data_IF_699080226344
#
_entry.id   IF_699080226344
#
_cell.length_a   1.000
_cell.length_b   1.000
_cell.length_c   1.000
_cell.angle_alpha   90.00
_cell.angle_beta   90.00
_cell.angle_gamma   90.00
#
_symmetry.space_group_name_H-M   'P 1'
#
loop_
_entity.id
_entity.type
_entity.pdbx_description
1 polymer ?
#
# COMPACT_ATOMS: atom_id res chain seq x y z
N UNK A 1 -10.46 15.23 -9.69
CA UNK A 1 -10.66 13.79 -9.79
C UNK A 1 -11.07 13.20 -8.22
N UNK A 2 -11.88 12.67 -8.32
CA UNK A 2 -12.07 11.45 -6.83
C UNK A 2 -10.90 10.95 -6.53
N UNK A 3 -10.64 10.78 -5.27
CA UNK A 3 -9.74 9.66 -4.70
C UNK A 3 -10.22 8.34 -4.98
N UNK A 4 -9.47 7.76 -5.27
CA UNK A 4 -9.64 5.98 -5.89
C UNK A 4 -9.36 5.30 -4.83
N UNK A 5 -10.05 4.52 -4.15
CA UNK A 5 -9.25 3.57 -3.21
C UNK A 5 -9.40 2.27 -4.12
N UNK A 6 -8.44 1.07 -3.88
CA UNK A 6 -8.23 -0.04 -4.11
C UNK A 6 -7.87 -0.84 -3.00
N UNK A 7 -8.12 -2.01 -2.38
CA UNK A 7 -8.07 -2.94 -1.14
C UNK A 7 -8.32 -4.52 -1.54
N UNK A 8 -7.63 -4.91 -0.96
CA UNK A 8 -7.61 -6.53 -0.95
C UNK A 8 -7.28 -7.34 0.46
N UNK A 9 -8.05 -8.16 0.61
CA UNK A 9 -8.12 -8.61 2.01
C UNK A 9 -8.00 -10.09 1.38
N UNK A 10 -6.90 -10.61 2.51
CA UNK A 10 -6.55 -12.01 1.76
C UNK A 10 -7.23 -12.80 3.28
N UNK A 11 -7.77 -14.23 3.18
CA UNK A 11 -8.23 -15.02 4.32
C UNK A 11 -7.05 -16.38 4.97
N UNK A 12 -6.31 -16.16 3.31
CA UNK A 12 -5.34 -17.26 4.26
C UNK A 12 -3.82 -16.70 3.11
N UNK A 13 -2.56 -16.95 3.42
CA UNK A 13 -1.34 -16.88 2.82
C UNK A 13 -1.25 -17.03 1.25
N UNK A 14 -0.79 -16.51 0.60
CA UNK A 14 -1.21 -16.81 -1.11
C UNK A 14 -0.26 -18.31 -1.22
N UNK A 15 -0.44 -19.41 -2.03
CA UNK A 15 -0.16 -20.35 -2.54
C UNK A 15 1.35 -19.95 -3.21
N UNK A 16 2.32 -20.79 -3.10
CA UNK A 16 3.42 -20.83 -3.87
C UNK A 16 2.91 -20.34 -5.66
N UNK A 17 2.22 -20.91 -6.00
CA UNK A 17 1.59 -20.61 -7.27
C UNK A 17 0.82 -19.28 -7.65
N UNK A 18 0.55 -18.88 -6.42
CA UNK A 18 -0.30 -17.73 -6.50
C UNK A 18 1.14 -16.34 -6.33
N UNK A 19 1.77 -16.61 -5.65
CA UNK A 19 3.03 -15.96 -5.55
C UNK A 19 3.59 -15.68 -6.73
N UNK A 20 3.52 -16.90 -7.35
CA UNK A 20 4.30 -16.55 -8.94
C UNK A 20 3.54 -16.18 -9.59
N UNK A 21 2.74 -16.60 -9.75
CA UNK A 21 2.16 -15.43 -10.91
C UNK A 21 1.28 -13.95 -10.50
N UNK A 22 1.25 -13.66 -9.20
CA UNK A 22 1.48 -12.07 -8.69
C UNK A 22 2.88 -11.68 -8.61
N UNK A 23 3.62 -12.47 -9.17
CA UNK A 23 5.36 -11.79 -8.86
C UNK A 23 5.66 -10.75 -10.17
N UNK A 24 5.07 -11.22 -11.29
CA UNK A 24 5.52 -10.33 -12.51
C UNK A 24 4.96 -8.92 -12.53
N UNK A 25 4.05 -8.68 -11.74
CA UNK A 25 3.49 -7.04 -11.38
C UNK A 25 4.47 -6.74 -10.40
N UNK A 26 5.54 -7.00 -10.07
CA UNK A 26 6.54 -6.22 -8.95
C UNK A 26 7.53 -5.54 -10.43
N UNK A 27 7.76 -4.36 -9.95
CA UNK A 27 8.87 -3.80 -10.49
C UNK A 27 10.78 -4.87 -10.51
N UNK A 28 11.26 -4.68 -11.72
CA UNK A 28 12.30 -5.78 -11.79
C UNK A 28 13.23 -5.92 -10.91
N UNK A 29 13.70 -4.50 -9.88
CA UNK A 29 14.47 -4.71 -9.07
C UNK A 29 13.88 -5.45 -7.46
N UNK A 30 12.83 -4.93 -7.34
CA UNK A 30 11.95 -5.79 -6.34
C UNK A 30 12.10 -7.38 -6.56
N UNK A 31 11.75 -8.05 -7.57
CA UNK A 31 11.22 -9.56 -7.35
C UNK A 31 12.02 -10.20 -6.98
N UNK A 32 13.48 -10.29 -7.06
CA UNK A 32 14.40 -11.54 -6.30
C UNK A 32 14.26 -11.04 -4.47
N UNK A 33 13.87 -10.09 -4.08
CA UNK A 33 13.87 -9.43 -2.91
C UNK A 33 12.81 -9.88 -1.89
N UNK A 34 11.41 -10.37 -2.72
CA UNK A 34 9.97 -10.55 -2.00
C UNK A 34 9.97 -11.81 -1.82
N UNK A 35 9.63 -12.11 -0.01
CA UNK A 35 9.61 -13.44 0.23
C UNK A 35 8.32 -13.34 0.96
N UNK A 36 7.38 -12.31 0.84
CA UNK A 36 6.26 -12.17 1.47
C UNK A 36 4.99 -11.66 0.37
N UNK A 37 3.70 -12.17 0.84
CA UNK A 37 2.34 -11.98 0.04
C UNK A 37 1.93 -10.89 0.16
N UNK A 38 2.40 -9.77 0.58
CA UNK A 38 1.97 -8.12 1.25
C UNK A 38 2.53 -6.86 -0.30
N UNK A 39 3.75 -7.64 -0.40
CA UNK A 39 3.78 -6.43 -1.42
C UNK A 39 3.54 -6.60 -2.75
N UNK A 40 3.35 -8.51 -2.73
CA UNK A 40 2.78 -9.05 -4.22
C UNK A 40 1.31 -8.23 -4.74
N UNK A 41 0.59 -8.37 -3.40
CA UNK A 41 -1.00 -7.91 -3.80
C UNK A 41 -0.83 -6.23 -3.70
N UNK A 42 0.12 -5.46 -3.23
CA UNK A 42 -0.20 -3.71 -3.36
C UNK A 42 0.11 -3.76 -4.59
N UNK A 43 1.40 -3.99 -5.38
CA UNK A 43 1.61 -4.06 -6.49
C UNK A 43 0.66 -4.46 -8.11
N UNK A 44 0.08 -5.55 -7.82
CA UNK A 44 -0.94 -6.40 -8.39
C UNK A 44 -1.98 -4.86 -8.37
N UNK A 45 -2.32 -4.45 -7.34
CA UNK A 45 -3.60 -3.46 -7.01
C UNK A 45 -3.09 -2.18 -7.89
N UNK A 46 -1.60 -2.06 -7.97
CA UNK A 46 -1.22 -0.35 -8.36
C UNK A 46 -1.35 -0.57 -9.79
N UNK A 47 -1.40 -2.18 -10.66
CA UNK A 47 -0.93 -2.35 -11.80
C UNK A 47 -2.71 -2.92 -12.37
N UNK A 48 -3.20 -2.78 -11.77
CA UNK A 48 -4.81 -3.16 -11.91
C UNK A 48 -5.51 -1.61 -12.26
N UNK A 49 -5.23 -0.57 -10.73
CA UNK A 49 -5.19 0.07 -10.98
C UNK A 49 -4.81 1.86 -12.40
N UNK A 50 -4.01 1.39 -12.65
CA UNK A 50 -3.23 2.32 -13.73
C UNK A 50 -3.95 1.83 -15.13
N UNK A 51 -3.91 0.45 -15.78
CA UNK A 51 -4.85 0.11 -16.37
C UNK A 51 -5.90 0.56 -16.44
N UNK A 52 -7.13 0.46 -15.26
CA UNK A 52 -8.60 0.99 -15.11
C UNK A 52 -8.55 2.00 -15.14
N UNK A 53 -7.29 3.22 -14.77
CA UNK A 53 -7.90 4.62 -14.87
C UNK A 53 -6.94 5.66 -15.67
N UNK A 54 -5.40 5.32 -16.13
CA UNK A 54 -5.20 5.20 -17.34
C UNK A 54 -5.06 4.80 -19.00
N UNK A 55 -5.52 3.20 -18.83
CA UNK A 55 -5.12 2.25 -19.51
C UNK A 55 -3.47 1.72 -20.24
N UNK A 56 -2.79 2.00 -19.00
CA UNK A 56 -1.04 1.73 -19.12
C UNK A 56 -1.49 0.11 -18.82
N UNK A 57 -0.74 -0.60 -20.11
CA UNK A 57 -0.68 -2.18 -20.68
C UNK A 57 0.86 -2.49 -19.19
N UNK A 58 1.43 -1.67 -18.68
CA UNK A 58 2.62 -1.83 -17.96
C UNK A 58 3.07 -1.08 -17.09
N UNK A 59 3.59 -1.53 -16.27
CA UNK A 59 4.43 -0.37 -15.17
C UNK A 59 5.16 0.48 -15.19
N UNK A 60 4.74 1.64 -15.19
CA UNK A 60 6.27 2.90 -15.64
C UNK A 60 7.22 2.46 -14.48
N UNK A 61 8.41 2.73 -14.54
CA UNK A 61 9.55 2.54 -14.09
C UNK A 61 9.08 3.84 -13.16
N UNK A 62 9.47 2.69 -11.81
CA UNK A 62 9.55 3.45 -10.44
C UNK A 62 10.77 4.20 -9.97
N UNK A 63 10.63 5.38 -9.56
CA UNK A 63 11.63 6.04 -8.60
C UNK A 63 11.33 6.41 -7.41
N UNK A 64 11.99 6.65 -6.65
CA UNK A 64 12.17 6.51 -5.10
C UNK A 64 12.47 8.00 -4.31
N UNK A 65 11.76 8.38 -3.55
CA UNK A 65 11.72 9.84 -3.05
C UNK A 65 12.73 9.81 -1.87
N UNK A 66 13.29 10.54 -0.96
CA UNK A 66 13.82 11.02 0.12
C UNK A 66 13.72 9.69 1.28
N UNK A 67 12.59 9.56 1.78
CA UNK A 67 12.16 8.76 2.15
C UNK A 67 11.82 7.15 1.86
N UNK A 68 11.68 6.85 0.48
CA UNK A 68 11.87 5.61 -0.07
C UNK A 68 10.13 5.59 -0.48
N UNK A 69 9.53 6.22 -0.66
CA UNK A 69 8.16 6.51 -1.03
C UNK A 69 7.95 6.41 -2.54
N UNK A 70 7.52 5.43 -3.84
CA UNK A 70 7.71 5.32 -4.96
C UNK A 70 7.24 5.95 -5.49
N UNK A 71 7.52 6.44 -6.70
CA UNK A 71 6.86 7.57 -7.82
C UNK A 71 7.04 7.32 -8.92
N UNK A 72 6.48 8.08 -9.92
CA UNK A 72 6.76 7.53 -11.38
C UNK A 72 7.04 9.28 -12.23
N UNK A 73 8.55 9.33 -12.61
CA UNK A 73 9.04 10.31 -12.59
C UNK A 73 8.18 10.50 -14.50
N UNK A 74 7.83 9.58 -14.72
CA UNK A 74 7.18 9.54 -16.36
C UNK A 74 5.82 10.22 -16.07
N UNK A 75 4.92 9.97 -15.31
CA UNK A 75 3.50 10.42 -14.99
C UNK A 75 3.47 11.37 -13.95
N UNK A 76 3.78 12.60 -13.60
CA UNK A 76 3.80 13.40 -12.49
C UNK A 76 2.56 13.73 -11.83
N UNK A 77 1.69 13.65 -12.97
CA UNK A 77 0.18 13.77 -12.49
C UNK A 77 -0.72 12.61 -12.10
N UNK A 78 0.30 11.32 -11.63
CA UNK A 78 -0.38 10.11 -11.16
C UNK A 78 0.05 9.92 -10.28
N UNK A 79 -0.47 10.37 -8.67
CA UNK A 79 0.46 10.22 -7.67
C UNK A 79 -0.44 9.21 -6.74
N UNK A 80 0.41 8.48 -6.09
CA UNK A 80 -0.87 7.15 -5.25
C UNK A 80 0.13 6.82 -3.82
N UNK A 81 -0.24 5.90 -3.23
CA UNK A 81 0.74 5.53 -1.94
C UNK A 81 -0.15 4.12 -1.88
N UNK A 82 1.19 3.25 -1.49
CA UNK A 82 0.87 1.56 -1.09
C UNK A 82 0.61 1.52 0.15
N UNK A 83 -0.07 0.89 0.89
CA UNK A 83 0.47 0.46 2.36
C UNK A 83 0.13 -1.08 2.55
N UNK A 84 0.25 -1.93 3.36
CA UNK A 84 0.21 -3.30 3.46
C UNK A 84 -0.04 -3.65 4.93
N UNK A 85 -0.64 -4.84 5.57
CA UNK A 85 -0.30 -4.87 6.37
C UNK A 85 -0.83 -6.75 6.49
N UNK A 86 -0.68 -7.87 7.32
CA UNK A 86 -1.29 -8.71 7.83
C UNK A 86 -2.47 -8.90 7.16
N UNK A 87 -2.27 -9.56 5.76
CA UNK A 87 -3.49 -10.71 5.28
C UNK A 87 -4.25 -9.55 4.68
N UNK A 88 -4.05 -7.80 4.04
CA UNK A 88 -4.40 -6.97 3.36
C UNK A 88 -3.51 -5.62 3.06
N UNK A 89 -4.31 -5.06 1.80
CA UNK A 89 -2.98 -4.49 0.98
C UNK A 89 -4.00 -2.96 0.65
N UNK A 90 -3.71 -2.08 0.63
CA UNK A 90 -4.77 -0.82 0.30
C UNK A 90 -3.33 -0.26 -0.52
N UNK A 91 -4.22 0.30 -1.72
CA UNK A 91 -3.86 0.98 -2.72
C UNK A 91 -4.74 2.48 -2.95
N UNK A 92 -4.03 3.86 -2.97
CA UNK A 92 -4.95 5.27 -2.96
C UNK A 92 -3.90 5.75 -4.33
N UNK A 93 -5.25 6.34 -4.93
CA UNK A 93 -4.31 6.83 -6.05
C UNK A 93 -4.98 8.65 -6.08
N UNK A 94 -4.82 9.42 -6.77
CA UNK A 94 -5.06 10.44 -6.99
C UNK A 94 -4.14 11.52 -7.99
N UNK A 95 -4.80 12.58 -8.56
CA UNK A 95 -3.74 13.46 -9.29
C UNK A 95 -3.03 14.46 -8.87
N UNK A 96 -2.95 15.06 -7.25
CA UNK A 96 -2.51 15.38 -5.95
C UNK A 96 -1.92 14.66 -5.24
N UNK A 97 -0.85 14.75 -4.56
CA UNK A 97 -0.12 14.18 -3.33
C UNK A 97 -0.79 13.15 -2.71
N UNK A 98 -1.10 12.40 -2.14
CA UNK A 98 -1.55 11.51 -1.69
C UNK A 98 -1.10 10.21 -0.73
N UNK A 99 -1.48 10.11 0.76
CA UNK A 99 -0.99 8.85 1.47
C UNK A 99 -2.20 8.50 2.00
N UNK A 100 -1.89 7.28 2.29
CA UNK A 100 -2.26 6.30 2.66
C UNK A 100 -2.14 5.29 3.73
N UNK A 101 -2.66 4.36 4.49
CA UNK A 101 -2.33 3.25 5.71
C UNK A 101 -3.51 2.48 5.75
N UNK A 102 -2.99 1.25 6.00
CA UNK A 102 -3.89 -0.19 6.72
C UNK A 102 -3.35 -0.06 7.61
N UNK A 103 -3.79 -0.97 8.53
CA UNK A 103 -3.51 -1.59 9.95
C UNK A 103 -4.71 -2.61 10.31
N UNK A 104 -4.00 -4.05 11.15
CA UNK A 104 -4.99 -4.74 11.58
C UNK A 104 -5.16 -4.04 13.12
N UNK A 105 -6.63 -4.38 13.51
CA UNK A 105 -7.36 -4.60 14.15
C UNK A 105 -6.65 -5.56 15.29
N UNK A 106 -5.75 -5.12 16.45
CA UNK A 106 -5.01 -6.01 17.25
C UNK A 106 -4.91 -5.11 19.08
N UNK A 107 -4.47 -6.17 20.06
CA UNK A 107 -4.17 -4.88 21.14
C UNK A 107 -3.10 -4.38 20.77
N UNK A 108 -3.14 -3.17 21.75
CA UNK A 108 -1.68 -2.21 21.47
C UNK A 108 -1.81 -2.08 22.89
N UNK A 109 -0.32 -1.95 23.30
CA UNK A 109 0.33 -1.61 24.71
C UNK A 109 -0.13 -0.55 25.80
N UNK A 110 -0.13 -0.26 26.78
CA UNK A 110 -0.87 0.39 27.46
C UNK A 110 -0.09 1.73 27.18
N UNK A 111 1.63 1.58 26.85
CA UNK A 111 2.42 2.80 26.90
C UNK A 111 1.95 3.69 25.19
N UNK A 112 1.62 2.81 24.72
CA UNK A 112 1.11 2.93 23.08
C UNK A 112 -0.39 3.87 23.00
N UNK A 113 -1.26 3.66 23.49
CA UNK A 113 -2.50 3.71 24.09
C UNK A 113 -2.29 5.67 24.55
N UNK A 114 -1.08 5.27 25.96
CA UNK A 114 -1.22 6.44 26.28
C UNK A 114 -0.84 7.84 25.64
N UNK A 115 0.47 7.57 24.85
CA UNK A 115 1.38 8.33 23.54
C UNK A 115 0.32 8.98 22.89
N UNK A 116 -1.10 8.04 22.38
CA UNK A 116 -1.83 8.63 21.13
C UNK A 116 -3.05 9.32 22.38
N UNK A 117 -3.28 8.97 23.51
CA UNK A 117 -4.01 9.55 24.05
C UNK A 117 -5.37 9.00 23.81
N UNK A 118 -5.25 7.28 23.31
CA UNK A 118 -6.48 6.63 22.61
C UNK A 118 -6.95 6.31 23.89
N UNK A 119 -8.63 5.88 23.75
CA UNK A 119 -9.68 5.07 24.78
C UNK A 119 -9.56 3.73 24.69
N UNK A 120 -9.28 3.31 23.53
CA UNK A 120 -9.31 1.89 23.46
C UNK A 120 -8.28 1.88 22.32
N UNK A 121 -7.98 0.04 21.80
CA UNK A 121 -7.11 -0.33 20.86
C UNK A 121 -7.61 0.00 19.63
N UNK A 122 -9.12 0.03 19.10
CA UNK A 122 -9.45 0.71 17.84
C UNK A 122 -9.37 2.24 17.91
N UNK A 123 -9.04 2.88 18.57
CA UNK A 123 -9.24 4.49 18.90
C UNK A 123 -7.98 4.54 18.84
N UNK A 124 -6.40 3.55 19.67
CA UNK A 124 -5.45 4.13 19.05
C UNK A 124 -4.91 3.84 17.66
N UNK A 125 -5.67 2.56 16.56
CA UNK A 125 -5.05 2.15 15.85
C UNK A 125 -5.59 2.95 14.57
N UNK A 126 -6.70 3.76 14.59
CA UNK A 126 -7.58 4.70 13.99
C UNK A 126 -6.45 5.90 14.21
N UNK A 127 -6.36 6.70 15.19
CA UNK A 127 -5.24 7.92 15.58
C UNK A 127 -3.53 7.23 14.67
N UNK A 128 -3.63 5.95 14.79
CA UNK A 128 -2.26 5.69 14.22
C UNK A 128 -2.00 5.32 12.39
N UNK A 129 -2.96 4.94 11.54
CA UNK A 129 -3.26 5.26 10.51
C UNK A 129 -3.45 6.56 10.13
N UNK A 130 -3.91 7.47 10.45
CA UNK A 130 -3.94 8.91 10.25
C UNK A 130 -2.61 9.55 9.99
N UNK A 131 -2.08 9.38 11.20
CA UNK A 131 -0.88 9.66 11.42
C UNK A 131 0.47 9.26 10.46
N UNK A 132 0.12 8.02 10.07
CA UNK A 132 1.25 7.24 9.31
C UNK A 132 0.67 7.43 7.76
N UNK A 133 -0.58 7.87 7.30
CA UNK A 133 -1.02 8.31 6.37
C UNK A 133 -0.28 9.61 5.56
N UNK A 134 -0.24 10.94 6.78
CA UNK A 134 0.37 11.66 7.06
C UNK A 134 2.04 12.01 6.91
N UNK A 135 2.42 11.03 7.26
CA UNK A 135 3.66 11.03 6.06
C UNK A 135 4.01 10.16 5.04
N UNK A 136 3.05 9.41 4.74
CA UNK A 136 3.15 8.59 3.41
C UNK A 136 2.94 10.25 2.18
#
# INVERSE_FOLDING_TARGET
>A
MNIRLYAVKLDRPLSEAERSTLARFLPPERQDRIKTSKPLCAYALLCRALHELYGLEDLPQLSYGEHGKPYFASHPDVHFSLSHTRGAALLAVHNEPIGADIECLRPASGAMRMRFHAANDADFWRLWVQRESRCK
#
